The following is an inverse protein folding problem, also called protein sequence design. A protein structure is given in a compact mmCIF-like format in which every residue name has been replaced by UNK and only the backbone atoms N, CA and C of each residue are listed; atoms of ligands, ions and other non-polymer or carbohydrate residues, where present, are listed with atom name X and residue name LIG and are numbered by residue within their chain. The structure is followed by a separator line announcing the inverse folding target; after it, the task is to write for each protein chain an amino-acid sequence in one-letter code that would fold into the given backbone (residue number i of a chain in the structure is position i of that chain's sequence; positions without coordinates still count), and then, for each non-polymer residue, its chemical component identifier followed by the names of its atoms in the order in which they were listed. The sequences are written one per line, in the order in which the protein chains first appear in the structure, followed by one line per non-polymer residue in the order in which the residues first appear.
data_IF_333800705181
#
_entry.id   IF_333800705181
#
_cell.length_a   1.000
_cell.length_b   1.000
_cell.length_c   1.000
_cell.angle_alpha   90.00
_cell.angle_beta   90.00
_cell.angle_gamma   90.00
#
_symmetry.space_group_name_H-M   'P 1'
#
loop_
_entity.id
_entity.type
_entity.pdbx_description
1 polymer ?
#
# COMPACT_ATOMS: atom_id res chain seq x y z
N UNK A 1 21.04 -8.44 47.13
CA UNK A 1 21.23 -8.53 45.77
C UNK A 1 20.05 -7.86 45.37
N UNK A 2 19.85 -6.98 44.60
CA UNK A 2 18.71 -6.38 43.58
C UNK A 2 19.09 -6.72 42.47
N UNK A 3 18.10 -6.91 41.65
CA UNK A 3 17.70 -6.43 40.66
C UNK A 3 16.30 -6.21 40.46
N UNK A 4 15.74 -4.57 40.01
CA UNK A 4 14.66 -3.98 40.21
C UNK A 4 13.72 -4.34 38.82
N UNK A 5 12.51 -3.95 39.57
CA UNK A 5 11.04 -4.03 38.97
C UNK A 5 11.56 -2.70 37.99
N UNK A 6 11.77 -3.30 36.77
CA UNK A 6 11.81 -1.85 35.57
C UNK A 6 10.50 -2.06 34.91
N UNK A 7 9.46 -1.72 35.83
CA UNK A 7 8.05 -0.91 35.60
C UNK A 7 8.58 0.45 34.75
N UNK A 8 9.18 0.45 33.47
CA UNK A 8 9.06 1.56 32.65
C UNK A 8 8.84 1.86 31.36
N UNK A 9 8.70 2.73 30.78
CA UNK A 9 7.60 3.59 29.83
C UNK A 9 7.92 3.96 28.37
N UNK A 10 6.92 4.00 27.32
CA UNK A 10 6.24 5.04 26.41
C UNK A 10 5.23 5.05 25.33
N UNK A 11 4.61 5.69 24.38
CA UNK A 11 3.91 6.03 23.65
C UNK A 11 4.02 7.22 23.06
N UNK A 12 4.21 8.11 22.24
CA UNK A 12 3.76 9.02 21.31
C UNK A 12 3.06 9.68 19.89
N UNK A 13 2.31 9.56 19.98
CA UNK A 13 1.38 10.47 18.99
C UNK A 13 1.35 11.88 18.50
N UNK A 14 1.91 11.86 17.21
CA UNK A 14 1.72 13.27 16.44
C UNK A 14 0.91 13.42 15.18
N UNK A 15 -0.04 14.31 15.16
CA UNK A 15 -0.61 14.47 13.45
C UNK A 15 -1.08 15.88 13.22
N UNK A 16 -0.85 16.45 11.84
CA UNK A 16 -1.12 17.80 11.33
C UNK A 16 -2.26 17.77 11.08
N UNK A 17 -2.70 19.31 11.10
CA UNK A 17 -4.22 19.59 11.39
C UNK A 17 -5.24 19.41 9.89
N UNK A 18 -4.51 18.56 8.59
CA UNK A 18 -5.22 18.37 7.36
C UNK A 18 -5.90 17.46 7.07
N UNK A 19 -6.96 17.37 7.10
CA UNK A 19 -7.50 16.27 6.58
C UNK A 19 -6.58 15.37 4.97
N UNK A 20 -6.50 14.22 5.00
CA UNK A 20 -5.63 13.14 4.01
C UNK A 20 -5.99 13.68 2.69
N UNK A 21 -6.42 14.33 1.70
CA UNK A 21 -6.54 14.72 0.24
C UNK A 21 -5.64 13.70 -0.54
N UNK A 22 -4.29 14.25 -0.69
CA UNK A 22 -3.57 13.35 -1.60
C UNK A 22 -3.60 12.48 -2.12
N UNK A 23 -4.30 11.03 -1.34
CA UNK A 23 -4.17 9.96 -1.30
C UNK A 23 -5.62 9.14 -1.74
N UNK A 24 -6.53 10.22 -2.36
CA UNK A 24 -7.64 10.05 -3.61
C UNK A 24 -7.03 9.43 -4.83
N UNK A 25 -7.96 9.22 -5.69
CA UNK A 25 -9.56 8.51 -5.28
C UNK A 25 -9.15 6.92 -4.38
N UNK A 26 -7.81 6.82 -4.18
CA UNK A 26 -7.87 5.33 -3.44
C UNK A 26 -7.99 5.05 -1.86
N UNK A 27 -8.15 6.56 -1.18
CA UNK A 27 -8.48 6.52 -0.03
C UNK A 27 -10.19 7.53 0.27
N UNK A 28 -10.92 6.90 -0.71
CA UNK A 28 -12.52 7.49 -0.83
C UNK A 28 -13.17 7.01 0.58
N UNK A 29 -13.12 5.43 0.27
CA UNK A 29 -13.74 4.68 1.52
C UNK A 29 -12.99 3.70 1.93
N UNK A 30 -11.82 3.64 1.77
CA UNK A 30 -10.55 2.79 2.95
C UNK A 30 -9.67 3.77 3.14
N UNK A 31 -9.45 3.81 4.73
CA UNK A 31 -8.22 4.27 5.27
C UNK A 31 -6.90 4.13 5.09
N UNK A 32 -5.89 5.24 4.83
CA UNK A 32 -4.63 4.60 3.90
C UNK A 32 -4.08 3.25 4.89
N UNK A 33 -3.44 3.68 6.19
CA UNK A 33 -3.13 2.30 6.67
C UNK A 33 -3.85 0.74 6.41
N UNK A 34 -5.26 1.35 5.56
CA UNK A 34 -6.08 -0.44 5.80
C UNK A 34 -5.80 -0.39 3.92
N UNK A 35 -5.37 0.63 2.77
CA UNK A 35 -5.19 0.14 1.60
C UNK A 35 -4.11 -1.01 0.92
N UNK A 36 -4.73 -2.12 0.47
CA UNK A 36 -3.90 -3.21 0.26
C UNK A 36 -2.93 -2.53 -0.46
N UNK A 37 -1.75 -3.59 -0.14
CA UNK A 37 -0.08 -3.28 -0.72
C UNK A 37 0.28 -4.90 -0.44
N UNK A 38 0.43 -5.65 -2.01
CA UNK A 38 0.70 -7.01 -1.92
C UNK A 38 -0.16 -7.56 -1.54
N UNK A 39 -1.38 -7.77 -2.14
CA UNK A 39 -2.81 -8.47 -1.28
C UNK A 39 -3.26 -8.41 0.04
N UNK A 40 -1.80 -7.27 1.26
CA UNK A 40 -2.47 -7.10 2.06
C UNK A 40 -2.68 -6.08 2.81
N UNK A 41 -3.48 -5.10 4.05
CA UNK A 41 -3.21 -3.84 4.09
C UNK A 41 -1.75 -3.46 4.93
N UNK A 42 -1.86 -2.49 4.03
CA UNK A 42 -0.17 -1.49 4.42
C UNK A 42 0.37 -1.66 5.65
N UNK A 43 -0.11 -1.74 7.17
CA UNK A 43 -0.53 -2.21 7.98
C UNK A 43 0.12 -3.24 8.63
N UNK A 44 -0.22 -4.10 7.71
CA UNK A 44 -0.01 -5.77 8.13
C UNK A 44 1.33 -6.06 8.04
N UNK A 45 2.31 -5.62 6.91
CA UNK A 45 3.47 -5.35 6.35
C UNK A 45 4.71 -5.40 7.65
N UNK A 46 4.20 -4.17 8.14
CA UNK A 46 4.75 -3.84 9.63
C UNK A 46 4.64 -4.73 10.75
N UNK A 47 3.31 -5.01 10.92
CA UNK A 47 2.80 -6.30 11.98
C UNK A 47 3.38 -7.77 11.71
N UNK A 48 3.74 -7.78 10.34
CA UNK A 48 4.19 -9.36 10.22
C UNK A 48 5.86 -9.15 10.57
N UNK A 49 6.62 -8.43 10.05
CA UNK A 49 7.65 -8.43 10.45
C UNK A 49 7.74 -8.14 11.93
N UNK A 50 7.12 -7.72 13.05
CA UNK A 50 7.39 -7.10 14.24
C UNK A 50 7.36 -8.15 15.12
N UNK A 51 7.29 -10.07 14.43
CA UNK A 51 7.50 -11.32 15.09
C UNK A 51 8.64 -11.38 16.06
N UNK A 52 8.76 -10.94 17.11
CA UNK A 52 9.16 -11.22 18.67
C UNK A 52 9.71 -10.73 19.98
N UNK A 53 9.07 -9.39 19.58
CA UNK A 53 9.38 -8.21 20.74
C UNK A 53 8.63 -7.09 20.90
N UNK A 54 8.27 -6.80 22.03
CA UNK A 54 6.87 -5.88 22.39
C UNK A 54 7.05 -4.81 22.83
N UNK A 55 7.39 -4.20 21.19
CA UNK A 55 7.48 -2.53 21.60
C UNK A 55 6.91 -2.69 19.93
N UNK A 56 6.34 -1.47 19.22
CA UNK A 56 6.50 -0.73 17.85
C UNK A 56 5.59 0.39 17.26
N UNK A 57 5.98 1.18 16.44
CA UNK A 57 5.45 2.63 16.19
C UNK A 57 5.01 2.82 14.65
N UNK A 58 4.37 3.30 14.40
CA UNK A 58 3.26 2.68 13.35
C UNK A 58 2.28 4.31 12.64
N UNK A 59 3.19 5.06 11.81
CA UNK A 59 2.45 6.11 11.35
C UNK A 59 1.62 6.07 9.70
N UNK A 60 0.85 6.04 9.67
CA UNK A 60 -0.32 6.67 8.23
C UNK A 60 -1.61 7.26 8.38
N UNK A 61 -1.05 8.53 9.00
CA UNK A 61 -2.49 9.35 8.70
C UNK A 61 -4.35 8.85 8.74
N UNK A 62 -4.39 8.75 9.84
CA UNK A 62 -5.75 8.24 10.68
C UNK A 62 -6.67 9.16 11.94
N UNK A 63 -7.71 8.74 11.76
CA UNK A 63 -8.85 9.44 12.62
C UNK A 63 -9.54 8.31 13.58
N UNK A 64 -9.34 8.25 14.95
CA UNK A 64 -10.36 7.13 15.50
C UNK A 64 -10.43 7.50 16.70
N UNK A 65 -11.53 6.81 17.66
CA UNK A 65 -11.78 7.10 18.92
C UNK A 65 -11.00 6.18 20.18
N UNK A 66 -10.07 6.68 20.62
CA UNK A 66 -9.17 5.97 21.39
C UNK A 66 -9.62 4.65 22.52
N UNK A 67 -8.70 3.40 22.78
CA UNK A 67 -8.81 2.86 23.63
C UNK A 67 -7.59 3.61 25.45
N UNK A 68 -8.82 4.04 25.86
CA UNK A 68 -7.91 4.98 26.85
C UNK A 68 -7.65 3.85 28.18
N UNK A 69 -7.79 2.62 28.23
CA UNK A 69 -8.04 2.17 29.78
C UNK A 69 -6.97 1.05 29.59
N UNK A 70 -6.60 0.78 28.23
CA UNK A 70 -5.06 -0.03 28.04
C UNK A 70 -4.14 0.65 28.06
N UNK A 71 -3.92 2.24 27.98
CA UNK A 71 -3.03 3.16 28.09
C UNK A 71 -2.80 3.28 29.65
N UNK A 72 -3.59 3.38 30.55
CA UNK A 72 -3.68 3.31 31.95
C UNK A 72 -2.76 2.13 32.53
N UNK A 73 -3.43 1.00 31.59
CA UNK A 73 -2.57 0.37 32.23
C UNK A 73 -0.80 -0.39 32.08
N UNK A 74 -0.87 0.48 30.67
CA UNK A 74 0.47 0.76 30.09
C UNK A 74 1.28 1.94 31.13
N UNK A 75 0.61 2.93 30.96
CA UNK A 75 1.56 3.87 32.70
C UNK A 75 1.79 3.46 33.70
N UNK A 76 0.84 2.19 34.18
CA UNK A 76 1.47 1.84 35.55
C UNK A 76 2.39 0.84 35.59
N UNK A 77 2.44 0.02 34.51
CA UNK A 77 3.87 -0.77 34.18
C UNK A 77 4.68 -0.01 34.08
N UNK A 78 4.93 1.37 34.55
CA UNK A 78 5.09 2.38 33.11
C UNK A 78 5.63 3.79 33.86
N UNK A 79 6.79 3.65 34.49
CA UNK A 79 7.42 4.94 35.45
C UNK A 79 8.22 5.32 34.67
N UNK A 80 8.89 5.31 33.37
CA UNK A 80 9.87 6.48 33.18
C UNK A 80 9.17 7.41 32.17
N UNK A 81 9.94 8.36 32.08
CA UNK A 81 9.49 9.70 31.85
C UNK A 81 8.44 10.00 30.60
N UNK A 82 7.36 9.20 30.09
CA UNK A 82 6.30 9.58 29.84
C UNK A 82 5.60 8.35 29.01
N UNK A 83 3.97 8.89 28.56
CA UNK A 83 3.40 8.56 27.47
C UNK A 83 2.35 9.05 26.88
N UNK A 84 2.17 9.39 25.53
CA UNK A 84 1.49 9.98 24.81
C UNK A 84 0.80 9.52 24.05
N UNK A 85 -0.65 9.66 24.85
CA UNK A 85 -1.85 9.86 23.60
C UNK A 85 -2.50 12.06 23.60
N UNK A 86 -2.66 12.25 22.53
CA UNK A 86 -3.10 13.77 22.93
C UNK A 86 -3.27 14.38 22.06
N UNK A 87 -4.94 14.93 21.80
CA UNK A 87 -4.97 16.42 21.86
C UNK A 87 -6.06 17.00 22.64
N UNK A 88 -6.67 18.41 23.07
CA UNK A 88 -5.70 19.37 22.32
C UNK A 88 -4.57 20.50 23.43
N UNK A 89 -4.93 21.59 23.11
CA UNK A 89 -4.38 22.58 23.88
C UNK A 89 -3.08 22.71 24.68
N UNK A 90 -1.98 22.18 24.06
CA UNK A 90 -0.95 22.85 23.73
C UNK A 90 -0.08 21.90 23.10
N UNK A 91 0.78 22.95 22.18
CA UNK A 91 1.65 22.00 20.90
C UNK A 91 2.73 22.22 21.47
N UNK A 92 2.66 20.50 21.94
CA UNK A 92 4.73 20.13 21.69
C UNK A 92 4.58 19.77 20.73
N UNK A 93 6.06 19.78 20.25
CA UNK A 93 6.88 19.51 18.85
C UNK A 93 7.68 18.76 19.03
N UNK A 94 7.29 16.97 18.79
CA UNK A 94 8.50 15.91 19.11
C UNK A 94 9.18 16.23 18.18
N UNK A 95 10.00 17.19 17.27
CA UNK A 95 11.22 17.48 16.91
C UNK A 95 12.15 18.50 17.20
N UNK A 96 11.22 19.08 17.85
CA UNK A 96 12.13 20.18 18.50
C UNK A 96 12.21 20.34 20.00
N UNK A 97 10.88 19.66 20.66
CA UNK A 97 10.97 20.19 22.12
C UNK A 97 11.16 18.63 22.55
N UNK A 98 11.34 17.92 22.21
CA UNK A 98 11.53 16.32 22.58
C UNK A 98 12.66 15.59 22.02
N UNK A 99 13.01 15.55 20.64
CA UNK A 99 13.79 14.51 20.09
C UNK A 99 15.23 15.41 20.18
N UNK A 100 14.99 16.86 19.81
CA UNK A 100 16.22 17.62 20.15
C UNK A 100 17.48 17.01 21.62
N UNK A 101 16.42 17.72 22.76
CA UNK A 101 17.10 17.61 23.72
C UNK A 101 17.64 15.92 24.13
N UNK A 102 17.12 15.15 23.62
CA UNK A 102 17.35 13.70 24.19
C UNK A 102 18.75 13.35 23.53
N UNK A 103 18.32 13.83 22.67
CA UNK A 103 19.68 13.69 21.27
C UNK A 103 20.94 14.34 21.79
N UNK A 104 20.96 15.65 22.39
CA UNK A 104 21.71 16.29 22.88
C UNK A 104 22.35 16.28 24.17
N UNK A 105 21.60 15.31 25.28
CA UNK A 105 22.04 14.48 25.55
C UNK A 105 22.51 13.31 25.93
N UNK A 106 22.21 12.26 24.61
CA UNK A 106 22.88 11.43 24.00
C UNK A 106 21.80 9.78 24.83
N UNK A 107 20.75 10.57 24.97
CA UNK A 107 20.23 9.55 25.56
C UNK A 107 19.30 9.05 24.43
N UNK A 108 18.97 9.64 23.33
CA UNK A 108 18.73 8.88 21.53
C UNK A 108 19.95 8.33 20.94
N UNK A 109 19.33 7.30 20.41
CA UNK A 109 20.48 6.35 19.07
C UNK A 109 19.90 6.15 18.30
N UNK A 110 20.73 6.48 17.04
CA UNK A 110 20.01 5.88 15.45
C UNK A 110 20.33 4.86 15.33
N UNK A 111 19.25 3.86 14.61
CA UNK A 111 19.90 2.64 14.34
C UNK A 111 19.65 2.77 12.64
N UNK A 112 20.67 2.63 12.24
CA UNK A 112 20.75 2.69 10.84
C UNK A 112 20.60 1.49 9.74
N UNK A 113 19.43 1.21 8.84
CA UNK A 113 19.09 0.05 8.40
C UNK A 113 19.50 0.19 7.16
N UNK A 114 20.36 -0.82 6.01
CA UNK A 114 20.38 -0.94 4.81
C UNK A 114 19.32 -1.28 3.71
N UNK A 115 17.89 -1.59 4.45
CA UNK A 115 16.86 -1.89 3.74
C UNK A 115 16.30 -0.75 3.14
N UNK A 116 15.43 -0.94 1.95
CA UNK A 116 15.03 -0.17 0.90
C UNK A 116 14.37 0.59 2.42
N UNK A 117 14.46 2.20 1.79
CA UNK A 117 13.49 3.18 2.47
C UNK A 117 12.86 4.52 1.29
N UNK A 118 11.63 4.25 1.23
CA UNK A 118 11.00 4.80 0.20
C UNK A 118 9.38 5.06 1.07
N UNK A 119 9.38 6.88 0.66
CA UNK A 119 8.12 7.53 0.83
C UNK A 119 6.83 7.27 -0.33
N UNK A 120 5.83 7.04 0.55
CA UNK A 120 4.34 6.81 -0.62
C UNK A 120 3.85 8.50 0.09
N UNK A 121 4.09 9.24 -0.87
CA UNK A 121 3.45 10.52 -1.04
C UNK A 121 2.46 10.64 -1.92
N UNK A 122 2.31 10.31 -3.43
CA UNK A 122 1.72 9.99 -4.65
C UNK A 122 1.14 8.59 -4.67
N UNK A 123 -0.20 8.36 -5.26
CA UNK A 123 -0.44 7.04 -5.72
C UNK A 123 0.82 6.31 -6.73
N UNK A 124 1.49 6.87 -7.28
CA UNK A 124 2.32 6.61 -8.38
C UNK A 124 3.51 6.20 -7.44
N UNK A 125 3.90 6.54 -6.45
CA UNK A 125 4.55 5.51 -5.70
C UNK A 125 4.01 4.29 -5.04
N UNK A 126 3.41 4.29 -5.05
CA UNK A 126 2.78 2.60 -4.50
C UNK A 126 3.04 1.56 -5.43
N UNK A 127 3.69 2.08 -6.56
CA UNK A 127 3.58 0.79 -7.39
C UNK A 127 5.27 0.51 -7.19
N UNK A 128 6.05 1.69 -7.08
CA UNK A 128 7.52 1.77 -6.44
C UNK A 128 7.78 0.34 -5.28
N UNK A 129 6.88 0.99 -4.91
CA UNK A 129 6.91 0.73 -2.95
C UNK A 129 6.71 -0.73 -3.06
N UNK A 130 5.39 -1.41 -3.67
CA UNK A 130 4.78 -2.10 -3.89
C UNK A 130 6.11 -3.41 -4.61
N UNK A 131 6.51 -3.10 -5.82
CA UNK A 131 7.97 -3.88 -6.11
C UNK A 131 8.74 -4.01 -5.13
N UNK A 132 9.18 -3.16 -4.42
CA UNK A 132 10.25 -3.65 -3.26
C UNK A 132 9.53 -4.21 -2.10
N UNK A 133 8.70 -4.02 -2.02
CA UNK A 133 8.00 -5.26 -0.96
C UNK A 133 7.74 -6.74 -2.02
N UNK A 134 7.56 -6.96 -3.23
CA UNK A 134 7.41 -7.89 -3.92
C UNK A 134 9.45 -8.87 -4.15
N UNK A 135 10.01 -7.53 -4.28
CA UNK A 135 11.23 -8.34 -4.29
C UNK A 135 11.78 -8.78 -2.64
N UNK A 136 11.51 -8.23 -1.78
CA UNK A 136 12.22 -8.54 -0.39
C UNK A 136 11.37 -10.22 -0.17
N UNK A 137 10.33 -10.25 -0.77
CA UNK A 137 9.41 -11.37 -0.20
C UNK A 137 10.51 -12.87 -1.20
N UNK A 138 10.92 -12.65 -2.17
CA UNK A 138 11.68 -13.23 -2.62
C UNK A 138 12.77 -14.11 -1.70
N UNK A 139 13.35 -13.05 -0.32
CA UNK A 139 14.13 -13.61 0.96
C UNK A 139 13.50 -13.73 1.77
N UNK A 140 12.41 -13.28 2.31
CA UNK A 140 11.94 -13.22 3.73
C UNK A 140 10.56 -14.09 3.67
N UNK A 141 9.72 -14.23 2.32
CA UNK A 141 8.67 -14.97 2.54
C UNK A 141 8.57 -15.81 0.99
N UNK A 142 9.32 -16.57 0.40
CA UNK A 142 9.04 -17.13 -1.08
C UNK A 142 7.66 -17.68 -1.23
N UNK A 143 7.40 -18.05 -0.16
CA UNK A 143 5.92 -18.89 -0.68
C UNK A 143 4.49 -17.74 -0.43
N UNK A 144 4.63 -16.27 0.20
CA UNK A 144 3.76 -15.64 -0.96
C UNK A 144 4.01 -15.18 -2.19
N UNK A 145 4.88 -15.15 -2.62
CA UNK A 145 5.26 -15.44 -4.48
C UNK A 145 4.55 -16.31 -5.30
N UNK A 146 3.79 -15.93 -6.11
CA UNK A 146 3.22 -17.00 -7.25
C UNK A 146 3.88 -17.66 -8.07
N UNK A 147 3.72 -18.37 -8.41
CA UNK A 147 4.88 -19.03 -10.08
C UNK A 147 3.84 -20.10 -11.05
N UNK A 148 4.14 -19.90 -11.71
CA UNK A 148 3.80 -20.99 -13.06
C UNK A 148 4.18 -20.57 -14.06
N UNK A 149 3.91 -21.95 -14.96
CA UNK A 149 5.27 -22.41 -16.07
C UNK A 149 4.21 -21.81 -16.85
N UNK A 150 2.82 -21.45 -17.79
CA UNK A 150 2.36 -21.54 -19.08
C UNK A 150 1.81 -22.66 -19.45
N UNK A 151 1.68 -23.88 -18.65
CA UNK A 151 1.27 -25.06 -18.97
C UNK A 151 -0.35 -25.24 -18.70
N UNK A 152 -0.35 -25.58 -17.00
CA UNK A 152 -1.26 -25.97 -16.60
C UNK A 152 -2.08 -24.57 -15.40
N UNK A 153 -1.26 -23.70 -15.55
CA UNK A 153 -0.96 -22.46 -14.69
C UNK A 153 -0.85 -21.13 -15.76
N UNK A 154 -1.12 -19.38 -15.57
CA UNK A 154 -0.55 -18.41 -15.87
C UNK A 154 1.14 -18.92 -16.02
N UNK A 155 1.20 -18.33 -17.26
CA UNK A 155 3.31 -17.75 -16.96
C UNK A 155 3.09 -16.74 -16.00
N UNK A 156 3.71 -17.18 -15.25
CA UNK A 156 4.27 -15.86 -14.18
C UNK A 156 5.70 -15.52 -14.45
N UNK A 157 6.28 -14.82 -14.22
CA UNK A 157 7.64 -13.90 -14.43
C UNK A 157 8.04 -12.64 -13.22
N UNK A 158 9.06 -13.07 -12.76
CA UNK A 158 9.44 -11.94 -11.94
C UNK A 158 8.75 -12.37 -10.79
N UNK A 159 8.66 -11.40 -9.83
CA UNK A 159 7.96 -11.16 -8.60
C UNK A 159 6.81 -10.90 -8.92
N UNK A 160 5.71 -11.51 -8.19
CA UNK A 160 4.17 -11.64 -8.61
C UNK A 160 3.40 -12.34 -7.45
N UNK A 161 2.50 -11.28 -6.91
CA UNK A 161 1.59 -11.42 -5.93
C UNK A 161 0.39 -12.03 -6.10
N UNK A 162 -0.17 -13.37 -5.99
CA UNK A 162 -1.99 -13.58 -6.28
C UNK A 162 -2.05 -14.00 -5.07
N UNK A 163 -3.52 -13.69 -4.75
CA UNK A 163 -4.52 -13.70 -3.51
C UNK A 163 -5.37 -15.19 -4.25
N UNK A 164 -5.31 -15.83 -2.92
CA UNK A 164 -5.53 -17.18 -2.98
C UNK A 164 -7.25 -17.02 -3.84
N UNK A 165 -8.30 -16.44 -3.25
CA UNK A 165 -9.47 -16.21 -3.96
C UNK A 165 -9.43 -15.84 -5.68
N UNK A 166 -8.58 -15.03 -6.09
CA UNK A 166 -8.43 -14.82 -7.01
C UNK A 166 -8.34 -15.99 -8.18
N UNK A 167 -8.76 -15.83 -9.55
CA UNK A 167 -9.21 -16.48 -10.83
C UNK A 167 -8.20 -15.92 -11.81
N UNK A 168 -7.36 -16.46 -12.12
CA UNK A 168 -6.63 -16.54 -13.39
C UNK A 168 -6.64 -18.06 -14.71
N UNK A 169 -7.09 -16.82 -15.93
CA UNK A 169 -6.72 -17.89 -17.03
C UNK A 169 -5.10 -18.69 -17.08
N UNK A 170 -5.37 -19.76 -17.42
CA UNK A 170 -4.17 -20.62 -17.97
C UNK A 170 -3.06 -19.77 -18.76
N UNK A 171 -3.72 -19.14 -19.58
CA UNK A 171 -3.21 -18.53 -20.89
C UNK A 171 -2.53 -17.08 -20.66
N UNK A 172 -3.23 -16.36 -19.46
CA UNK A 172 -2.74 -15.09 -18.97
C UNK A 172 -0.96 -14.96 -19.09
N UNK A 173 -0.13 -14.12 -18.85
CA UNK A 173 1.19 -13.37 -18.52
C UNK A 173 1.20 -12.53 -17.76
N UNK A 174 2.17 -12.66 -16.44
CA UNK A 174 1.70 -12.04 -15.27
C UNK A 174 3.19 -12.05 -15.09
N UNK A 175 3.62 -10.51 -14.88
CA UNK A 175 4.80 -9.90 -14.36
C UNK A 175 5.45 -9.41 -15.51
N UNK A 176 7.12 -8.49 -14.56
CA UNK A 176 7.30 -8.45 -13.39
C UNK A 176 6.67 -7.61 -12.19
N UNK A 177 6.38 -7.82 -10.98
CA UNK A 177 5.96 -6.47 -10.36
C UNK A 177 4.27 -6.38 -10.22
N UNK A 178 3.72 -7.57 -10.30
CA UNK A 178 2.34 -7.73 -10.01
C UNK A 178 1.92 -7.91 -8.95
N UNK A 179 1.00 -7.21 -8.49
CA UNK A 179 0.25 -7.81 -7.54
C UNK A 179 -1.26 -8.07 -7.61
N UNK A 180 -2.09 -8.88 -7.15
CA UNK A 180 -3.93 -9.20 -7.78
C UNK A 180 -3.88 -9.62 -6.14
N UNK A 181 -5.49 -8.62 -6.22
CA UNK A 181 -6.05 -8.69 -4.62
C UNK A 181 -7.04 -9.86 -4.73
N UNK A 182 -7.97 -9.74 -4.05
CA UNK A 182 -9.07 -10.77 -3.37
C UNK A 182 -10.04 -10.74 -4.54
N UNK A 183 -10.73 -11.98 -5.35
CA UNK A 183 -11.73 -12.26 -5.98
C UNK A 183 -11.77 -11.92 -7.69
N UNK A 184 -10.54 -11.45 -7.85
CA UNK A 184 -9.97 -10.71 -8.92
C UNK A 184 -10.41 -12.03 -10.22
N UNK A 185 -11.20 -11.53 -11.08
CA UNK A 185 -10.91 -12.55 -12.49
C UNK A 185 -9.88 -12.03 -13.80
N UNK A 186 -9.00 -12.63 -13.98
CA UNK A 186 -8.06 -12.27 -15.12
C UNK A 186 -8.81 -13.75 -16.26
N UNK A 187 -8.82 -13.25 -17.51
CA UNK A 187 -8.99 -13.67 -18.46
C UNK A 187 -8.03 -14.12 -19.48
N UNK A 188 -8.72 -14.54 -20.44
CA UNK A 188 -7.87 -15.61 -21.27
C UNK A 188 -6.65 -14.49 -22.18
N UNK A 189 -5.32 -14.84 -22.19
CA UNK A 189 -4.43 -14.06 -22.75
C UNK A 189 -4.03 -12.68 -22.48
N UNK A 190 -4.32 -12.44 -21.37
CA UNK A 190 -4.71 -10.96 -20.18
C UNK A 190 -2.98 -11.14 -20.44
N UNK A 191 -2.53 -9.70 -19.95
CA UNK A 191 -1.23 -9.49 -19.86
C UNK A 191 -0.86 -8.34 -18.76
N UNK A 192 -0.18 -8.47 -17.50
CA UNK A 192 0.13 -7.82 -16.68
C UNK A 192 1.18 -7.39 -16.01
N UNK A 193 1.89 -6.30 -16.34
CA UNK A 193 3.38 -5.53 -16.21
C UNK A 193 3.17 -4.92 -15.16
N UNK A 194 4.01 -4.68 -13.44
CA UNK A 194 4.38 -3.67 -12.71
C UNK A 194 2.90 -2.56 -12.64
N UNK A 195 1.99 -3.57 -11.70
CA UNK A 195 0.72 -2.96 -11.51
C UNK A 195 -0.38 -3.36 -10.52
N UNK A 196 -0.54 -3.13 -9.92
CA UNK A 196 -1.52 -3.43 -8.66
C UNK A 196 -2.89 -3.81 -9.05
N UNK A 197 -3.25 -4.93 -8.77
CA UNK A 197 -5.27 -4.78 -9.43
C UNK A 197 -5.59 -5.30 -8.04
N UNK A 198 -6.64 -4.10 -7.73
CA UNK A 198 -7.71 -4.18 -6.38
C UNK A 198 -8.95 -5.03 -6.51
N UNK A 199 -9.71 -5.08 -5.25
CA UNK A 199 -10.29 -6.75 -4.94
C UNK A 199 -11.76 -6.43 -6.15
N UNK A 200 -12.14 -7.55 -6.12
CA UNK A 200 -13.20 -7.80 -6.80
C UNK A 200 -13.53 -7.31 -8.47
N UNK A 201 -12.04 -6.83 -9.03
CA UNK A 201 -12.10 -6.32 -10.55
C UNK A 201 -11.71 -7.38 -11.37
N UNK A 202 -12.55 -7.40 -12.59
CA UNK A 202 -12.47 -7.67 -13.81
C UNK A 202 -11.86 -8.00 -15.00
N UNK A 203 -11.01 -8.33 -15.75
CA UNK A 203 -10.39 -7.94 -16.96
C UNK A 203 -10.77 -8.91 -17.65
N UNK A 204 -11.25 -8.69 -18.64
CA UNK A 204 -11.60 -9.61 -19.90
C UNK A 204 -10.22 -9.96 -20.85
N UNK A 205 -10.81 -10.79 -22.17
CA UNK A 205 -9.80 -11.59 -22.34
C UNK A 205 -8.80 -10.49 -23.60
N UNK A 206 -7.88 -10.74 -23.87
CA UNK A 206 -6.35 -10.13 -24.62
C UNK A 206 -6.04 -8.80 -24.04
N UNK A 207 -6.98 -8.55 -23.11
CA UNK A 207 -6.81 -6.71 -22.19
C UNK A 207 -5.12 -7.14 -21.66
N UNK A 208 -4.78 -5.74 -21.68
CA UNK A 208 -3.01 -5.50 -21.29
C UNK A 208 -3.54 -4.51 -19.90
N UNK A 209 -2.77 -4.39 -18.87
CA UNK A 209 -2.31 -3.57 -18.01
C UNK A 209 -0.67 -3.42 -17.55
N UNK A 210 -0.43 -2.33 -17.41
CA UNK A 210 1.08 -2.15 -17.59
C UNK A 210 1.18 -1.05 -16.70
N UNK A 211 1.85 -0.59 -15.41
CA UNK A 211 2.41 0.69 -14.87
C UNK A 211 1.16 0.98 -14.73
N UNK A 212 0.10 0.89 -13.87
CA UNK A 212 -1.29 1.36 -13.62
C UNK A 212 -1.92 0.50 -12.11
N UNK A 213 -2.61 1.20 -11.37
CA UNK A 213 -3.36 0.99 -10.58
C UNK A 213 -4.67 0.64 -10.74
N UNK A 214 -5.27 -0.38 -11.10
CA UNK A 214 -6.89 -0.69 -10.99
C UNK A 214 -7.52 -0.90 -10.14
N UNK A 215 -8.59 0.06 -9.88
CA UNK A 215 -9.70 0.28 -8.61
C UNK A 215 -10.54 -0.70 -8.06
N UNK A 216 -11.52 -1.23 -7.08
CA UNK A 216 -11.99 -1.80 -6.64
C UNK A 216 -13.21 -2.04 -7.32
N UNK A 217 -13.50 -2.92 -7.63
CA UNK A 217 -14.94 -3.60 -8.83
C UNK A 217 -15.05 -2.96 -10.17
N UNK A 218 -13.58 -2.72 -10.85
CA UNK A 218 -13.42 -2.18 -11.78
C UNK A 218 -13.54 -3.16 -13.42
N UNK A 219 -14.47 -3.10 -14.32
CA UNK A 219 -14.25 -3.95 -15.22
C UNK A 219 -13.60 -3.36 -16.32
N UNK A 220 -12.63 -4.57 -17.13
CA UNK A 220 -11.77 -3.77 -18.29
C UNK A 220 -12.01 -4.84 -19.31
N UNK A 221 -12.24 -4.57 -20.38
CA UNK A 221 -13.09 -5.12 -21.47
C UNK A 221 -11.85 -5.60 -22.41
N UNK A 222 -12.51 -6.45 -23.42
CA UNK A 222 -11.76 -6.76 -24.11
C UNK A 222 -11.16 -6.22 -25.05
N UNK A 223 -9.67 -6.79 -25.22
CA UNK A 223 -8.72 -6.20 -25.91
C UNK A 223 -8.19 -4.42 -25.57
N UNK A 224 -9.12 -4.01 -24.58
CA UNK A 224 -8.53 -3.07 -23.81
C UNK A 224 -7.03 -2.94 -23.03
N UNK A 225 -6.83 -1.76 -23.29
CA UNK A 225 -5.22 -1.52 -22.82
C UNK A 225 -5.03 -0.48 -21.78
N UNK A 226 -4.89 -0.55 -20.38
CA UNK A 226 -4.72 0.59 -19.74
C UNK A 226 -3.21 0.54 -19.10
N UNK A 227 -2.07 1.55 -19.46
CA UNK A 227 -1.02 1.71 -19.42
C UNK A 227 -0.57 3.24 -19.10
N UNK A 228 0.67 3.06 -18.64
CA UNK A 228 1.68 4.08 -18.66
C UNK A 228 3.11 3.86 -18.68
N UNK A 229 3.83 5.11 -18.72
CA UNK A 229 5.35 5.32 -18.82
C UNK A 229 6.18 4.96 -17.80
N UNK A 230 5.22 4.87 -16.57
CA UNK A 230 5.99 4.45 -15.46
C UNK A 230 7.30 5.10 -14.62
N UNK A 231 7.19 6.36 -15.02
CA UNK A 231 7.76 7.41 -13.98
C UNK A 231 6.54 7.54 -12.91
N UNK A 232 7.34 7.32 -11.99
CA UNK A 232 6.53 7.17 -10.38
C UNK A 232 6.30 9.31 -10.00
N UNK A 233 7.91 9.92 -10.73
CA UNK A 233 7.56 11.30 -9.89
C UNK A 233 6.64 11.96 -10.75
N UNK A 234 6.50 11.59 -11.94
CA UNK A 234 5.22 12.20 -12.80
C UNK A 234 3.84 12.33 -12.34
N UNK A 235 3.07 13.30 -12.16
CA UNK A 235 1.67 13.56 -11.79
C UNK A 235 0.82 12.20 -12.88
N UNK A 236 1.35 12.25 -13.72
CA UNK A 236 0.48 11.75 -14.89
C UNK A 236 1.59 10.45 -15.59
N UNK A 237 2.67 9.71 -14.80
CA UNK A 237 3.64 9.07 -15.24
C UNK A 237 2.97 7.56 -14.95
N UNK A 238 1.63 7.28 -14.40
CA UNK A 238 1.21 5.96 -14.09
C UNK A 238 -0.50 6.26 -14.46
N UNK A 239 -0.97 5.20 -14.68
CA UNK A 239 -2.40 5.37 -14.71
C UNK A 239 -3.15 4.69 -13.57
N UNK A 240 -4.73 5.47 -13.59
CA UNK A 240 -5.08 5.10 -12.15
C UNK A 240 -6.43 4.97 -12.28
N UNK A 241 -7.41 3.97 -11.83
CA UNK A 241 -8.74 4.16 -12.23
C UNK A 241 -8.96 3.67 -10.62
N UNK A 242 -10.04 4.91 -10.67
CA UNK A 242 -11.12 4.67 -9.22
C UNK A 242 -11.90 3.38 -9.10
N UNK A 243 -12.57 3.37 -8.01
CA UNK A 243 -13.60 2.16 -7.71
C UNK A 243 -14.73 2.51 -8.81
N UNK A 244 -15.09 0.97 -8.68
CA UNK A 244 -16.23 0.79 -10.24
C UNK A 244 -16.09 1.63 -11.72
N UNK A 245 -14.55 1.75 -11.70
CA UNK A 245 -14.62 2.09 -13.51
C UNK A 245 -14.28 0.91 -14.08
N UNK A 246 -15.47 1.36 -15.49
CA UNK A 246 -15.34 0.17 -16.48
C UNK A 246 -14.45 1.19 -18.02
N UNK A 247 -13.67 0.35 -18.15
CA UNK A 247 -13.36 0.58 -19.60
C UNK A 247 -13.69 -0.18 -20.63
N UNK A 248 -14.54 0.18 -22.04
CA UNK A 248 -14.69 -0.63 -22.84
C UNK A 248 -14.12 -1.49 -23.49
N UNK A 249 -14.65 -3.00 -23.83
CA UNK A 249 -14.17 -3.50 -25.55
C UNK A 249 -12.79 -2.55 -26.18
N UNK A 250 -11.67 -2.88 -26.70
CA UNK A 250 -10.75 -2.03 -27.47
C UNK A 250 -10.33 -0.64 -27.27
N UNK A 251 -10.85 -0.04 -25.92
CA UNK A 251 -10.17 1.27 -25.12
C UNK A 251 -9.14 0.64 -24.94
N UNK A 252 -8.25 2.23 -25.35
CA UNK A 252 -7.22 2.54 -24.70
C UNK A 252 -7.04 3.64 -23.82
N UNK A 253 -6.46 3.37 -22.40
CA UNK A 253 -6.34 4.55 -21.23
C UNK A 253 -4.38 4.48 -21.04
N UNK A 254 -4.10 6.01 -21.50
CA UNK A 254 -2.75 5.88 -21.35
C UNK A 254 -2.35 6.93 -20.60
N UNK A 255 -1.65 7.08 -19.33
CA UNK A 255 -1.07 8.39 -18.55
C UNK A 255 -2.27 8.80 -17.58
N UNK A 256 -2.94 8.32 -17.32
CA UNK A 256 -4.26 8.80 -17.05
C UNK A 256 -4.86 8.66 -15.39
N UNK A 257 -5.34 9.61 -14.89
CA UNK A 257 -6.22 9.03 -13.37
C UNK A 257 -8.04 9.36 -13.91
N UNK A 258 -8.65 8.47 -13.61
CA UNK A 258 -10.02 8.23 -13.96
C UNK A 258 -10.87 7.78 -12.01
N UNK A 259 -11.92 8.93 -12.08
CA UNK A 259 -12.46 9.06 -10.50
C UNK A 259 -13.20 8.11 -11.15
N UNK A 260 -14.30 7.77 -9.60
CA UNK A 260 -14.72 6.57 -9.48
C UNK A 260 -16.04 6.52 -10.23
N UNK A 261 -16.59 5.29 -10.54
CA UNK A 261 -18.17 5.10 -11.17
C UNK A 261 -17.89 6.12 -12.27
N UNK A 262 -16.92 5.68 -13.12
CA UNK A 262 -16.66 6.38 -14.84
C UNK A 262 -16.82 5.12 -15.65
N UNK A 263 -17.43 5.28 -16.82
CA UNK A 263 -17.09 4.34 -18.28
C UNK A 263 -16.69 5.04 -19.17
N UNK A 264 -15.67 4.74 -19.67
CA UNK A 264 -14.50 5.25 -20.72
C UNK A 264 -14.45 4.21 -21.92
N UNK A 265 -15.56 4.94 -22.99
CA UNK A 265 -16.43 4.42 -23.98
C UNK A 265 -15.16 4.62 -25.75
N UNK A 266 -14.29 5.46 -24.84
CA UNK A 266 -13.29 5.78 -25.96
C UNK A 266 -11.72 6.21 -25.79
N UNK A 267 -10.71 6.17 -26.36
CA UNK A 267 -9.29 5.71 -25.90
C UNK A 267 -8.99 7.19 -25.34
N UNK A 268 -8.14 7.43 -24.22
CA UNK A 268 -7.80 8.29 -23.37
C UNK A 268 -6.33 8.78 -23.11
N UNK A 269 -5.68 9.40 -23.28
CA UNK A 269 -4.37 9.55 -22.97
C UNK A 269 -3.63 11.29 -22.04
N UNK A 270 -3.57 11.06 -21.47
CA UNK A 270 -2.75 12.22 -20.18
C UNK A 270 -4.03 13.33 -19.61
N UNK A 271 -5.19 12.48 -19.64
CA UNK A 271 -5.88 13.29 -18.91
C UNK A 271 -6.80 12.87 -17.65
N UNK A 272 -7.16 13.76 -16.62
CA UNK A 272 -7.87 13.64 -15.50
C UNK A 272 -9.24 13.69 -15.88
N UNK A 273 -9.55 12.37 -15.69
CA UNK A 273 -11.48 12.04 -15.65
C UNK A 273 -12.43 11.86 -14.47
N UNK A 274 -12.85 13.36 -14.56
CA UNK A 274 -13.51 13.96 -13.36
C UNK A 274 -14.94 12.87 -13.21
#
# INVERSE_FOLDING_TARGET
MADSEEEVVAVIMVGGPTKGTRFRPLSFNTPKPLFPLAGQPMVHHHISACRRSHIFLLNCDVCCSFPLPDMLQAHKKYGGMGTIASFPTDFVRLDQDILSPLAGKKQLYTYETMNFWEQIKTPGMSLKCSALYLAQYQLTSPQLLASGDGTKSASIIGDVYVHPSAKVHPTAKIGPNVSISANVRVGAGVRLISCIILDDVEIQENAVVMHSIIGWKSSLGRWSRVQADGDYNSKLGITILGEAVTVEDEVVVTNCIVLPNKIINGSVQEEIIL
#
